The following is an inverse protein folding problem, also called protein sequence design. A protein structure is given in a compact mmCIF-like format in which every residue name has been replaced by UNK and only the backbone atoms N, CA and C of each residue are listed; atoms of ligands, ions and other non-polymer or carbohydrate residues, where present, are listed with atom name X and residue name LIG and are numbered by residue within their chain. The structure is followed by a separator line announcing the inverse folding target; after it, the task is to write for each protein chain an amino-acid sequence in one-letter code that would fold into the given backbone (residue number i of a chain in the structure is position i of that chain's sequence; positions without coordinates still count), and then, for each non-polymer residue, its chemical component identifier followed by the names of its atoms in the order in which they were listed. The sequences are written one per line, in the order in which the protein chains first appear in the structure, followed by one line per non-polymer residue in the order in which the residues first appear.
data_IF_518633375368
#
_entry.id   IF_518633375368
#
_cell.length_a   1.000
_cell.length_b   1.000
_cell.length_c   1.000
_cell.angle_alpha   90.00
_cell.angle_beta   90.00
_cell.angle_gamma   90.00
#
_symmetry.space_group_name_H-M   'P 1'
#
loop_
_entity.id
_entity.type
_entity.pdbx_description
1 polymer ?
#
# COMPACT_ATOMS: atom_id res chain seq x y z
N UNK A 1 -38.47 -4.91 -3.51
CA UNK A 1 -37.71 -4.16 -2.03
C UNK A 1 -35.94 -4.09 -2.88
N UNK A 2 -35.73 -2.90 -2.17
CA UNK A 2 -34.10 -2.77 -2.88
C UNK A 2 -33.00 -3.24 -1.79
N UNK A 3 -32.42 -3.71 -2.27
CA UNK A 3 -31.24 -4.33 -0.90
C UNK A 3 -30.55 -2.77 -0.64
N UNK A 4 -30.07 -3.05 0.35
CA UNK A 4 -29.39 -1.82 0.75
C UNK A 4 -28.03 -2.24 0.64
N UNK A 5 -27.21 -1.88 -0.31
CA UNK A 5 -25.81 -2.02 -0.60
C UNK A 5 -25.51 -1.54 0.82
N UNK A 6 -24.66 -2.67 1.65
CA UNK A 6 -23.91 -2.38 2.74
C UNK A 6 -22.75 -1.18 2.09
N UNK A 7 -23.03 -0.16 3.43
CA UNK A 7 -21.95 0.83 3.18
C UNK A 7 -20.40 0.57 2.83
N UNK A 8 -20.06 0.95 1.52
CA UNK A 8 -19.01 0.89 0.99
C UNK A 8 -17.99 1.86 1.72
N UNK A 9 -17.09 0.79 2.84
CA UNK A 9 -15.85 1.73 2.82
C UNK A 9 -15.64 2.62 1.97
N UNK A 10 -14.99 3.77 2.69
CA UNK A 10 -14.70 5.02 1.66
C UNK A 10 -14.29 4.84 0.27
N UNK A 11 -14.59 5.20 -0.91
CA UNK A 11 -14.23 4.68 -2.13
C UNK A 11 -12.59 5.26 -2.17
N UNK A 12 -12.23 4.34 -3.61
CA UNK A 12 -10.88 5.42 -3.58
C UNK A 12 -10.95 5.86 -4.99
N UNK A 13 -12.36 6.12 -4.88
CA UNK A 13 -11.93 7.43 -6.08
C UNK A 13 -11.57 8.55 -6.42
N UNK A 14 -10.69 9.03 -7.08
CA UNK A 14 -9.86 10.16 -7.17
C UNK A 14 -9.19 10.36 -5.78
N UNK A 15 -8.60 8.99 -5.26
CA UNK A 15 -7.71 9.27 -4.72
C UNK A 15 -6.37 8.71 -5.08
N UNK A 16 -4.90 8.97 -4.62
CA UNK A 16 -3.86 8.08 -5.04
C UNK A 16 -3.70 7.81 -6.37
N UNK A 17 -4.31 9.26 -7.55
CA UNK A 17 -3.77 8.30 -8.62
C UNK A 17 -5.38 7.96 -9.43
N UNK A 18 -5.94 6.85 -8.78
CA UNK A 18 -7.36 6.68 -9.21
C UNK A 18 -8.10 8.11 -9.99
N UNK A 19 -8.38 8.44 -11.10
CA UNK A 19 -9.31 9.01 -11.53
C UNK A 19 -10.91 8.79 -11.82
N UNK A 20 -11.70 7.61 -11.22
CA UNK A 20 -12.98 7.25 -10.96
C UNK A 20 -12.87 6.04 -9.93
N UNK A 21 -14.31 5.67 -10.43
CA UNK A 21 -14.83 4.63 -9.80
C UNK A 21 -14.06 3.37 -10.21
N UNK A 22 -13.79 3.91 -11.58
CA UNK A 22 -13.82 1.58 -12.20
C UNK A 22 -12.13 1.68 -12.10
N UNK A 23 -11.00 2.61 -11.88
CA UNK A 23 -9.80 2.69 -11.23
C UNK A 23 -9.97 2.50 -10.19
N UNK A 24 -10.82 2.49 -9.34
CA UNK A 24 -10.72 2.35 -7.62
C UNK A 24 -11.24 0.87 -7.92
N UNK A 25 -11.58 0.40 -8.97
CA UNK A 25 -12.19 -1.21 -8.78
C UNK A 25 -10.26 -2.13 -9.58
N UNK A 26 -10.39 -1.28 -9.87
CA UNK A 26 -9.36 -1.68 -11.04
C UNK A 26 -8.11 -1.67 -10.35
N UNK A 27 -7.50 -0.87 -9.11
CA UNK A 27 -6.29 -0.43 -8.63
C UNK A 27 -6.79 -0.68 -6.88
N UNK A 28 -7.08 -1.65 -6.66
CA UNK A 28 -7.67 -2.13 -5.39
C UNK A 28 -6.58 -2.86 -4.99
N UNK A 29 -6.43 -3.18 -3.74
CA UNK A 29 -5.46 -3.73 -2.80
C UNK A 29 -5.20 -5.23 -3.53
N UNK A 30 -4.05 -6.11 -3.81
CA UNK A 30 -3.79 -6.88 -3.96
C UNK A 30 -2.43 -7.66 -3.58
N UNK A 31 -2.00 -8.78 -3.64
CA UNK A 31 -0.84 -9.37 -2.98
C UNK A 31 -0.62 -9.57 -1.54
N UNK A 32 0.00 -9.78 -1.32
CA UNK A 32 0.86 -9.78 0.15
C UNK A 32 0.40 -8.59 1.09
N UNK A 33 1.09 -7.55 0.56
CA UNK A 33 1.07 -5.97 1.02
C UNK A 33 -0.10 -5.49 1.35
N UNK A 34 -1.33 -5.88 0.13
CA UNK A 34 -2.24 -5.01 -0.35
C UNK A 34 -1.91 -4.04 -0.97
N UNK A 35 -0.76 -4.01 -2.01
CA UNK A 35 -0.78 -2.54 -2.88
C UNK A 35 -1.91 -1.98 -3.52
N UNK A 36 -2.15 -1.02 -3.41
CA UNK A 36 -3.33 0.01 -3.92
C UNK A 36 -3.25 1.26 -3.75
N UNK A 37 -4.10 2.05 -4.95
CA UNK A 37 -3.89 3.02 -5.69
C UNK A 37 -3.32 3.00 -7.03
N UNK A 38 -3.60 3.66 -8.29
CA UNK A 38 -2.96 3.70 -9.25
C UNK A 38 -1.61 4.32 -9.19
N UNK A 39 -1.13 5.24 -8.37
CA UNK A 39 -0.17 5.75 -8.38
C UNK A 39 0.72 4.63 -7.96
N UNK A 40 0.75 3.72 -6.75
CA UNK A 40 1.22 2.73 -6.34
C UNK A 40 1.53 1.63 -7.45
N UNK A 41 0.39 1.25 -7.85
CA UNK A 41 0.99 0.21 -9.24
C UNK A 41 1.77 0.85 -10.27
N UNK A 42 1.53 2.14 -10.48
CA UNK A 42 2.57 2.85 -11.86
C UNK A 42 3.87 3.11 -11.35
N UNK A 43 4.49 2.87 -9.95
CA UNK A 43 5.72 3.21 -9.89
C UNK A 43 5.92 2.12 -10.07
N UNK A 44 5.36 0.90 -9.26
CA UNK A 44 6.09 -0.68 -9.03
C UNK A 44 6.09 -1.36 -10.74
N UNK A 45 5.19 -0.64 -11.78
CA UNK A 45 5.20 -1.09 -12.79
C UNK A 45 6.66 -0.47 -13.95
N UNK A 46 7.01 1.04 -13.17
CA UNK A 46 8.31 1.38 -13.53
C UNK A 46 9.53 1.02 -12.94
N UNK A 47 9.29 0.42 -11.61
CA UNK A 47 10.12 -0.19 -11.38
C UNK A 47 11.05 -1.56 -11.70
N UNK A 48 9.31 -2.19 -12.26
CA UNK A 48 9.45 -3.47 -13.11
C UNK A 48 10.00 -3.27 -14.73
N UNK A 49 10.17 -1.73 -15.01
CA UNK A 49 9.95 -1.74 -16.38
C UNK A 49 9.36 -2.60 -17.38
N UNK A 50 7.91 -2.76 -16.85
CA UNK A 50 6.94 -2.68 -18.12
C UNK A 50 5.98 -1.39 -18.51
N UNK A 51 6.46 -0.01 -18.15
CA UNK A 51 5.96 1.11 -18.70
C UNK A 51 7.60 1.99 -18.02
N UNK A 52 7.36 2.91 -19.04
CA UNK A 52 8.02 4.01 -19.10
C UNK A 52 7.90 5.29 -19.19
N UNK A 53 8.68 6.05 -17.99
CA UNK A 53 8.13 7.36 -16.95
C UNK A 53 7.54 8.38 -18.36
N UNK A 54 8.14 8.20 -20.21
CA UNK A 54 7.34 8.72 -20.89
C UNK A 54 6.24 8.94 -21.04
N UNK A 55 5.39 7.43 -20.87
CA UNK A 55 4.01 7.20 -21.29
C UNK A 55 3.01 8.05 -20.15
N UNK A 56 3.44 8.54 -19.60
CA UNK A 56 2.39 9.28 -18.44
C UNK A 56 3.20 10.42 -17.70
N UNK A 57 2.26 11.21 -16.97
CA UNK A 57 2.99 12.34 -16.28
C UNK A 57 3.21 11.95 -14.91
N UNK A 58 4.19 12.20 -13.99
CA UNK A 58 4.45 12.29 -12.93
C UNK A 58 3.51 12.86 -12.07
N UNK A 59 3.14 12.56 -11.00
CA UNK A 59 2.17 13.14 -9.86
C UNK A 59 0.92 13.60 -10.79
N UNK A 60 0.41 13.12 -11.48
CA UNK A 60 -0.93 13.25 -12.49
C UNK A 60 -2.14 14.19 -11.88
N UNK A 61 -2.60 13.11 -10.47
CA UNK A 61 -3.07 14.06 -9.48
C UNK A 61 -2.76 15.21 -9.36
N UNK A 62 -2.11 16.08 -9.71
CA UNK A 62 -2.15 17.41 -9.27
C UNK A 62 -3.03 18.02 -10.26
N UNK A 63 -2.99 17.28 -11.40
CA UNK A 63 -3.97 18.31 -12.19
C UNK A 63 -5.28 18.92 -11.70
N UNK A 64 -5.45 20.35 -11.87
CA UNK A 64 -6.64 20.37 -11.61
C UNK A 64 -7.58 19.78 -11.46
N UNK A 65 -8.04 19.63 -12.87
CA UNK A 65 -9.51 18.80 -13.38
C UNK A 65 -9.32 17.54 -12.32
N UNK A 66 -8.12 17.01 -11.84
CA UNK A 66 -8.30 15.60 -10.67
C UNK A 66 -9.49 15.94 -9.82
N UNK A 67 -8.59 17.28 -9.68
CA UNK A 67 -9.53 18.00 -7.79
C UNK A 67 -10.34 18.12 -8.24
N UNK A 68 -11.02 18.74 -9.45
CA UNK A 68 -12.13 19.12 -10.01
C UNK A 68 -13.26 17.82 -10.46
N UNK A 69 -12.54 16.56 -10.35
CA UNK A 69 -12.98 15.29 -10.81
C UNK A 69 -13.54 14.82 -12.21
N UNK A 70 -12.80 15.37 -12.92
CA UNK A 70 -13.21 15.59 -14.52
C UNK A 70 -12.36 15.50 -15.66
N UNK A 71 -11.89 13.63 -15.23
CA UNK A 71 -11.67 12.97 -16.20
C UNK A 71 -10.95 12.98 -17.57
N UNK A 72 -12.06 13.72 -18.23
CA UNK A 72 -11.95 14.30 -19.76
C UNK A 72 -11.01 15.26 -19.89
N UNK A 73 -11.23 15.89 -18.74
CA UNK A 73 -10.54 17.22 -19.15
C UNK A 73 -8.99 17.48 -18.52
N UNK A 74 -8.48 16.15 -18.16
CA UNK A 74 -6.78 16.11 -17.16
C UNK A 74 -5.81 16.79 -18.61
N UNK A 75 -4.87 16.94 -18.28
CA UNK A 75 -3.79 17.62 -19.25
C UNK A 75 -2.88 16.69 -18.62
N UNK A 76 -3.05 16.24 -17.54
CA UNK A 76 -1.70 15.55 -16.96
C UNK A 76 -2.18 14.02 -17.48
N UNK A 77 -1.53 12.98 -17.63
CA UNK A 77 -2.03 11.74 -18.60
C UNK A 77 -1.49 10.61 -17.62
N UNK A 78 -2.26 10.28 -16.89
CA UNK A 78 -2.73 8.70 -15.51
C UNK A 78 -1.71 7.74 -16.65
N UNK A 79 -1.17 7.04 -15.49
CA UNK A 79 -0.21 5.85 -15.82
C UNK A 79 -1.06 4.58 -16.40
N UNK A 80 -1.03 3.61 -17.67
CA UNK A 80 -1.65 3.02 -18.29
C UNK A 80 -0.71 1.55 -17.45
N UNK A 81 -1.79 1.33 -16.65
CA UNK A 81 -1.22 -0.37 -16.27
C UNK A 81 -2.54 -1.14 -16.61
N UNK A 82 -2.68 -2.18 -17.87
CA UNK A 82 -3.39 -2.76 -18.00
C UNK A 82 -3.88 -4.33 -17.65
N UNK A 83 -2.62 -5.27 -17.07
CA UNK A 83 -2.87 -5.93 -15.85
C UNK A 83 -2.47 -6.19 -14.56
N UNK A 84 -3.02 -5.12 -13.45
CA UNK A 84 -2.78 -5.16 -12.38
C UNK A 84 -3.06 -6.25 -11.43
N UNK A 85 -4.07 -7.62 -12.20
CA UNK A 85 -4.36 -8.56 -11.19
C UNK A 85 -3.21 -9.54 -11.54
N UNK A 86 -1.86 -9.48 -12.18
CA UNK A 86 -0.61 -10.22 -12.27
C UNK A 86 -0.02 -10.12 -10.80
N UNK A 87 -0.27 -9.00 -9.69
CA UNK A 87 0.25 -8.71 -8.35
C UNK A 87 -0.49 -10.11 -7.48
N UNK A 88 -1.52 -10.51 -8.22
CA UNK A 88 -2.51 -11.26 -6.76
C UNK A 88 -2.05 -13.21 -7.78
N UNK A 89 -2.27 -12.97 -8.85
CA UNK A 89 -1.80 -13.98 -10.18
C UNK A 89 -0.45 -14.72 -10.37
N UNK A 90 0.71 -13.96 -9.99
CA UNK A 90 1.81 -14.63 -10.06
C UNK A 90 2.46 -14.33 -8.84
N UNK A 91 2.91 -15.64 -8.24
CA UNK A 91 3.89 -15.66 -6.89
C UNK A 91 4.72 -15.07 -6.55
N UNK A 92 5.52 -14.38 -7.54
CA UNK A 92 6.76 -13.87 -7.69
C UNK A 92 6.68 -12.34 -7.01
N UNK A 93 5.36 -11.92 -8.71
CA UNK A 93 5.03 -10.71 -7.77
C UNK A 93 4.13 -10.19 -6.78
N UNK A 94 3.62 -11.22 -6.29
CA UNK A 94 3.43 -10.81 -4.93
C UNK A 94 4.00 -10.86 -4.08
N UNK A 95 5.09 -11.30 -3.45
CA UNK A 95 5.81 -11.28 -2.73
C UNK A 95 6.89 -9.78 -3.17
N UNK A 96 7.43 -9.56 -4.17
CA UNK A 96 8.30 -8.73 -5.17
C UNK A 96 7.99 -6.98 -4.83
N UNK A 97 6.25 -7.40 -5.04
CA UNK A 97 5.69 -5.86 -4.81
C UNK A 97 5.57 -5.43 -3.22
N UNK A 98 5.35 -6.28 -2.17
CA UNK A 98 5.39 -5.91 -1.00
C UNK A 98 6.79 -5.67 -0.60
N UNK A 99 8.01 -6.54 -1.00
CA UNK A 99 8.82 -6.17 -0.74
C UNK A 99 9.70 -4.77 -1.14
N UNK A 100 9.17 -4.47 -2.65
CA UNK A 100 9.37 -3.04 -3.34
C UNK A 100 8.85 -2.03 -2.40
N UNK A 101 7.47 -2.20 -2.04
CA UNK A 101 6.73 -1.26 -1.10
C UNK A 101 7.13 -0.62 0.16
N UNK A 102 8.14 -1.89 0.96
CA UNK A 102 8.57 -1.73 2.09
C UNK A 102 10.26 -0.72 1.88
N UNK A 103 10.68 -1.95 0.58
CA UNK A 103 12.28 -1.46 0.66
C UNK A 103 12.47 0.40 -0.04
N UNK A 104 11.81 -0.05 -0.79
CA UNK A 104 11.47 1.35 -2.49
C UNK A 104 10.64 2.88 -1.90
N UNK A 105 9.36 2.25 -1.80
CA UNK A 105 8.56 3.17 -1.53
C UNK A 105 8.56 4.04 -0.21
N UNK A 106 8.46 3.08 1.01
CA UNK A 106 8.43 3.53 2.22
C UNK A 106 9.54 2.77 2.83
N UNK A 107 10.97 3.57 2.66
CA UNK A 107 11.98 3.52 3.47
C UNK A 107 12.28 3.73 4.83
N UNK A 108 11.36 4.20 5.02
CA UNK A 108 11.25 4.11 6.79
C UNK A 108 10.58 3.01 7.51
N UNK A 109 9.96 2.08 6.72
CA UNK A 109 9.77 1.22 7.47
C UNK A 109 10.87 -0.14 7.91
N UNK A 110 11.71 0.11 6.73
CA UNK A 110 12.74 -0.74 6.83
C UNK A 110 14.28 -0.30 8.40
N UNK A 111 13.93 0.71 8.89
CA UNK A 111 14.73 1.75 10.10
C UNK A 111 13.31 1.27 10.94
N UNK A 112 12.04 1.54 10.98
CA UNK A 112 11.84 0.90 11.77
C UNK A 112 11.61 -0.86 12.55
N UNK A 113 11.62 -1.23 11.42
CA UNK A 113 11.88 -2.60 11.81
C UNK A 113 12.93 -3.18 12.35
N UNK A 114 14.21 -2.78 11.98
CA UNK A 114 15.77 -2.33 12.61
C UNK A 114 16.47 -2.01 13.72
N UNK A 115 15.04 -1.08 14.27
CA UNK A 115 15.24 -0.81 15.65
C UNK A 115 14.36 -1.61 16.60
N UNK A 116 14.28 -2.78 15.95
CA UNK A 116 13.31 -3.96 16.92
C UNK A 116 14.70 -4.78 17.68
N UNK A 117 14.73 -4.95 18.47
CA UNK A 117 15.33 -6.71 19.07
C UNK A 117 15.71 -8.03 18.33
N UNK A 118 16.38 -8.50 18.19
CA UNK A 118 15.92 -10.15 18.32
C UNK A 118 16.14 -10.89 19.24
N UNK A 119 15.09 -10.16 20.19
CA UNK A 119 15.11 -11.23 21.59
C UNK A 119 13.47 -11.10 21.71
N UNK A 120 12.94 -12.20 22.34
CA UNK A 120 11.40 -12.14 23.02
C UNK A 120 11.33 -11.13 24.31
N UNK A 121 10.56 -10.48 24.17
CA UNK A 121 10.30 -9.28 25.11
C UNK A 121 10.02 -9.77 26.79
N UNK A 122 10.66 -9.71 27.67
CA UNK A 122 10.21 -10.87 29.11
C UNK A 122 9.73 -9.57 30.07
N UNK A 123 10.02 -8.05 29.99
CA UNK A 123 9.76 -7.45 31.16
C UNK A 123 8.53 -6.32 30.10
N UNK A 124 7.97 -5.37 31.04
CA UNK A 124 7.09 -4.53 30.64
C UNK A 124 7.49 -3.41 29.68
N UNK A 125 8.99 -3.00 29.88
CA UNK A 125 9.80 -2.25 29.68
C UNK A 125 10.00 -2.72 27.70
N UNK A 126 10.16 -3.61 28.15
CA UNK A 126 10.39 -4.37 26.28
C UNK A 126 9.24 -4.84 25.91
N UNK A 127 8.56 -5.07 26.49
CA UNK A 127 7.04 -5.14 25.84
C UNK A 127 6.32 -3.73 25.09
N UNK A 128 6.38 -2.66 26.15
CA UNK A 128 6.17 -1.14 25.65
C UNK A 128 7.41 -0.53 25.05
N UNK A 129 8.36 -1.24 24.70
CA UNK A 129 9.26 -0.60 23.42
C UNK A 129 9.20 -1.39 21.90
N UNK A 130 8.67 -2.99 22.10
CA UNK A 130 8.18 -3.92 20.81
C UNK A 130 7.21 -3.30 19.98
N UNK A 131 6.03 -3.22 21.41
CA UNK A 131 4.84 -2.33 20.36
C UNK A 131 4.85 -1.08 20.28
N UNK A 132 6.15 -0.55 20.75
CA UNK A 132 6.07 1.31 19.96
C UNK A 132 7.10 1.31 18.70
N UNK A 133 7.56 0.07 18.45
CA UNK A 133 8.18 -0.59 16.88
C UNK A 133 7.03 -0.80 16.43
N UNK A 134 6.51 -1.65 16.48
CA UNK A 134 5.15 -2.30 15.54
C UNK A 134 4.17 -0.88 15.19
N UNK A 135 3.84 0.05 16.15
CA UNK A 135 2.90 1.03 16.18
C UNK A 135 3.72 1.91 15.07
N UNK A 136 4.95 1.89 15.05
CA UNK A 136 5.87 2.92 13.85
C UNK A 136 5.95 1.86 12.34
N UNK A 137 6.02 0.83 12.62
CA UNK A 137 6.03 0.22 11.19
C UNK A 137 4.91 0.27 10.56
N UNK A 138 4.08 -0.10 11.07
CA UNK A 138 2.57 0.14 11.18
C UNK A 138 1.97 1.32 10.53
N UNK A 139 2.25 2.58 11.64
CA UNK A 139 2.11 3.66 11.10
C UNK A 139 2.67 3.90 9.53
N UNK A 140 3.93 3.70 9.62
CA UNK A 140 4.48 4.08 8.04
C UNK A 140 4.29 3.03 6.90
N UNK A 141 3.74 1.90 7.44
CA UNK A 141 2.76 1.40 6.07
C UNK A 141 1.43 1.79 5.67
N UNK A 142 0.66 2.11 6.54
CA UNK A 142 -0.82 2.85 6.27
C UNK A 142 -1.60 3.91 6.57
N UNK A 143 -0.15 4.65 6.89
CA UNK A 143 -0.40 5.76 7.48
C UNK A 143 -1.09 6.19 9.02
N UNK A 144 -1.74 5.64 9.30
CA UNK A 144 -2.67 5.27 10.45
C UNK A 144 -2.04 3.75 11.55
N UNK A 145 -2.47 3.61 12.34
CA UNK A 145 -2.64 2.56 13.31
C UNK A 145 -3.99 1.92 13.14
N UNK A 146 -4.26 1.63 11.47
CA UNK A 146 -5.34 0.72 11.72
C UNK A 146 -4.83 -1.12 11.70
N UNK A 147 -5.65 -1.80 12.31
CA UNK A 147 -5.41 -3.44 12.39
C UNK A 147 -4.40 -3.30 13.44
N UNK A 148 -3.43 -2.55 14.05
CA UNK A 148 -2.59 -2.79 15.22
C UNK A 148 -2.76 -4.20 15.91
N UNK A 149 -3.51 -4.05 16.74
CA UNK A 149 -3.97 -5.16 17.41
C UNK A 149 -3.32 -6.71 16.92
N UNK A 150 -3.94 -6.68 15.79
CA UNK A 150 -3.75 -7.87 14.89
C UNK A 150 -2.13 -8.33 14.60
N UNK A 151 -1.75 -6.97 14.34
CA UNK A 151 -0.35 -6.70 14.04
C UNK A 151 0.85 -7.30 15.27
N UNK A 152 0.41 -6.16 16.23
CA UNK A 152 1.26 -7.28 17.37
C UNK A 152 0.96 -8.60 17.86
N UNK A 153 -0.24 -9.19 17.70
CA UNK A 153 0.00 -10.44 17.94
C UNK A 153 0.14 -11.69 17.09
N UNK A 154 0.38 -11.09 15.28
CA UNK A 154 0.93 -12.02 14.40
C UNK A 154 2.70 -11.60 14.77
N UNK A 155 3.21 -10.44 14.91
CA UNK A 155 4.84 -10.32 15.57
C UNK A 155 5.15 -10.93 16.54
N UNK A 156 4.31 -10.85 17.69
CA UNK A 156 5.00 -11.70 18.62
C UNK A 156 4.48 -13.14 18.35
N UNK A 157 3.27 -13.76 17.79
CA UNK A 157 3.61 -15.19 17.70
C UNK A 157 4.63 -15.71 16.46
N UNK A 158 4.65 -14.83 15.37
CA UNK A 158 6.02 -15.40 14.91
C UNK A 158 7.90 -15.11 15.19
N UNK A 159 7.48 -14.08 16.21
CA UNK A 159 8.86 -14.07 17.47
C UNK A 159 8.90 -15.04 18.36
N UNK A 160 7.75 -15.67 18.93
CA UNK A 160 7.93 -16.92 19.84
C UNK A 160 7.89 -18.27 19.20
N UNK A 161 8.06 -18.38 17.59
CA UNK A 161 8.60 -19.07 16.51
C UNK A 161 10.01 -19.30 16.21
N UNK A 162 10.69 -17.92 15.83
CA UNK A 162 11.91 -17.81 15.22
C UNK A 162 12.80 -17.60 16.12
N UNK A 163 12.37 -16.88 17.46
CA UNK A 163 13.70 -16.91 18.44
C UNK A 163 14.01 -18.17 19.71
#
# INVERSE_FOLDING_TARGET
MYKTMGLITSSYDWRGGNCDREDAQKFRGRGFKQLTFRSNYADYWLYRAWIEQSSFTASWWSDPQYHAKHRALMTKIPARVDNPEVIATVPENCLDSGAWYITCLRPKVVRAIDSDSFNIPKTAAELAKEEQIIKDVTRSINGALIGLDKRIKFTRMIKGLLL
#
